data_IF_016540175483
#
_entry.id   IF_016540175483
#
_cell.length_a   1.000
_cell.length_b   1.000
_cell.length_c   1.000
_cell.angle_alpha   90.00
_cell.angle_beta   90.00
_cell.angle_gamma   90.00
#
_symmetry.space_group_name_H-M   'P 1'
#
loop_
_entity.id
_entity.type
_entity.pdbx_description
1 polymer ?
#
# COMPACT_ATOMS: atom_id res chain seq x y z
N UNK A 1 9.24 8.41 -19.38
CA UNK A 1 9.80 8.02 -20.32
C UNK A 1 11.45 8.34 -19.50
N UNK A 2 11.50 9.05 -18.12
CA UNK A 2 12.77 8.80 -17.06
C UNK A 2 13.22 7.61 -16.76
N UNK A 3 12.60 6.67 -17.08
CA UNK A 3 12.41 5.45 -15.95
C UNK A 3 13.90 4.89 -16.13
N UNK A 4 14.42 4.29 -17.35
CA UNK A 4 15.43 3.74 -17.52
C UNK A 4 16.88 4.24 -16.85
N UNK A 5 16.36 5.73 -17.30
CA UNK A 5 18.07 6.32 -16.60
C UNK A 5 18.14 6.29 -15.17
N UNK A 6 17.07 6.76 -14.73
CA UNK A 6 16.70 6.28 -13.22
C UNK A 6 17.42 5.22 -12.32
N UNK A 7 16.71 3.92 -12.90
CA UNK A 7 17.24 2.52 -12.60
C UNK A 7 18.80 2.46 -13.03
N UNK A 8 18.56 2.91 -14.20
CA UNK A 8 20.49 2.73 -14.27
C UNK A 8 21.62 3.08 -13.17
N UNK A 9 20.98 4.83 -12.57
CA UNK A 9 21.82 5.41 -11.93
C UNK A 9 21.57 4.97 -10.70
N UNK A 10 20.75 4.51 -10.01
CA UNK A 10 20.54 3.60 -8.74
C UNK A 10 21.01 2.62 -8.70
N UNK A 11 21.27 1.61 -9.94
CA UNK A 11 21.74 0.50 -9.71
C UNK A 11 23.62 0.94 -9.97
N UNK A 12 23.91 2.04 -10.90
CA UNK A 12 25.23 2.10 -10.44
C UNK A 12 25.99 2.43 -8.93
N UNK A 13 24.68 3.15 -8.17
CA UNK A 13 24.85 3.55 -6.83
C UNK A 13 24.88 2.17 -6.01
N UNK A 14 24.40 1.41 -6.34
CA UNK A 14 24.06 -0.52 -5.72
C UNK A 14 25.15 -0.81 -5.74
N UNK A 15 25.88 -1.09 -6.91
CA UNK A 15 26.68 -1.90 -7.47
C UNK A 15 28.03 -1.44 -7.11
N UNK A 16 28.56 -0.22 -7.88
CA UNK A 16 29.49 0.28 -7.74
C UNK A 16 29.70 1.11 -6.33
N UNK A 17 28.91 1.33 -5.55
CA UNK A 17 28.55 2.30 -4.89
C UNK A 17 28.83 4.50 -4.97
N UNK A 18 28.85 4.79 -4.09
CA UNK A 18 29.01 6.33 -4.37
C UNK A 18 30.08 6.98 -5.38
N UNK A 19 31.47 6.21 -4.81
CA UNK A 19 32.49 6.40 -6.08
C UNK A 19 32.51 6.24 -7.41
N UNK A 20 31.79 5.05 -7.69
CA UNK A 20 31.23 4.62 -8.88
C UNK A 20 30.06 5.25 -9.60
N UNK A 21 29.28 5.85 -8.77
CA UNK A 21 27.89 6.91 -9.01
C UNK A 21 28.79 8.34 -9.70
N UNK A 22 30.01 8.48 -8.92
CA UNK A 22 30.82 9.89 -9.50
C UNK A 22 31.99 9.29 -10.75
N UNK A 23 32.08 8.41 -10.80
CA UNK A 23 32.82 8.25 -11.94
C UNK A 23 31.72 7.77 -12.89
N UNK A 24 30.72 7.10 -13.39
CA UNK A 24 29.91 7.68 -13.73
C UNK A 24 29.15 8.89 -14.36
N UNK A 25 28.90 9.44 -13.43
CA UNK A 25 28.36 11.10 -13.65
C UNK A 25 29.77 11.98 -14.51
N UNK A 26 30.50 11.87 -13.91
CA UNK A 26 32.10 12.54 -14.67
C UNK A 26 31.85 11.84 -16.09
N UNK A 27 32.18 10.93 -16.20
CA UNK A 27 32.10 10.37 -17.42
C UNK A 27 31.33 11.05 -18.54
N UNK A 28 30.19 11.29 -18.01
CA UNK A 28 28.72 11.99 -18.48
C UNK A 28 27.68 10.81 -19.02
N UNK A 29 27.95 9.94 -18.40
CA UNK A 29 27.16 8.65 -18.17
C UNK A 29 25.65 9.31 -18.40
N UNK A 30 25.37 10.28 -17.51
CA UNK A 30 23.43 10.83 -17.92
C UNK A 30 23.45 11.39 -19.20
N UNK A 31 24.26 12.27 -19.40
CA UNK A 31 24.26 12.67 -20.78
C UNK A 31 23.75 12.12 -21.91
N UNK A 32 25.36 11.06 -21.87
CA UNK A 32 25.20 9.95 -22.70
C UNK A 32 24.28 8.93 -23.15
N UNK A 33 23.31 8.10 -21.99
CA UNK A 33 22.28 7.82 -22.06
C UNK A 33 21.15 8.07 -22.23
N UNK A 34 20.68 9.14 -22.05
CA UNK A 34 19.70 10.10 -23.16
C UNK A 34 19.85 10.40 -23.79
N UNK A 35 20.77 10.10 -25.00
CA UNK A 35 21.07 10.23 -26.54
C UNK A 35 20.85 9.07 -26.74
N UNK A 36 21.10 8.26 -26.02
CA UNK A 36 21.05 6.51 -26.30
C UNK A 36 19.76 6.08 -26.05
N UNK A 37 18.99 6.63 -25.82
CA UNK A 37 17.04 6.56 -25.38
C UNK A 37 16.50 6.86 -27.03
N UNK A 38 15.69 6.18 -27.53
CA UNK A 38 15.52 6.75 -28.86
C UNK A 38 13.85 7.30 -28.55
N UNK A 39 13.77 8.07 -29.53
CA UNK A 39 12.44 9.12 -29.84
C UNK A 39 11.33 8.33 -29.57
N UNK A 40 11.02 7.23 -29.40
CA UNK A 40 10.12 6.40 -29.54
C UNK A 40 9.91 5.73 -27.47
N UNK A 41 10.98 6.13 -26.65
CA UNK A 41 11.34 5.85 -25.58
C UNK A 41 12.75 4.98 -24.78
N UNK A 42 12.70 3.92 -25.72
CA UNK A 42 13.18 2.68 -25.72
C UNK A 42 14.72 3.27 -25.84
N UNK A 43 15.36 2.56 -24.55
CA UNK A 43 17.13 2.58 -24.06
C UNK A 43 17.51 1.70 -25.35
N UNK A 44 18.41 2.13 -26.01
CA UNK A 44 19.25 1.51 -27.13
C UNK A 44 20.50 0.35 -26.18
N UNK A 45 20.23 -0.41 -25.73
CA UNK A 45 20.53 -1.66 -24.53
C UNK A 45 22.07 -1.79 -25.21
N UNK A 46 22.51 -2.00 -26.42
CA UNK A 46 24.18 -2.75 -26.88
C UNK A 46 24.40 -1.29 -26.56
N UNK A 47 24.53 0.09 -26.79
CA UNK A 47 25.31 0.94 -26.94
C UNK A 47 25.17 1.35 -24.70
N UNK A 48 24.54 1.09 -24.11
CA UNK A 48 24.74 1.06 -23.07
C UNK A 48 25.59 0.32 -22.23
N UNK A 49 25.31 -0.63 -22.65
CA UNK A 49 25.87 -1.84 -22.07
C UNK A 49 27.87 -1.23 -22.56
N UNK A 50 27.83 -1.08 -23.83
CA UNK A 50 29.20 -0.54 -24.41
C UNK A 50 29.96 0.34 -23.05
N UNK A 51 28.78 1.77 -23.46
CA UNK A 51 29.30 2.58 -22.36
C UNK A 51 29.39 2.32 -21.09
N UNK A 52 29.18 1.49 -20.35
CA UNK A 52 29.29 0.91 -19.15
C UNK A 52 30.61 0.18 -19.06
N UNK A 53 30.91 -0.50 -19.94
CA UNK A 53 32.49 -0.80 -19.94
C UNK A 53 33.09 -0.10 -20.64
N UNK A 54 32.83 0.72 -20.97
CA UNK A 54 34.35 1.93 -20.66
C UNK A 54 34.71 2.63 -19.13
N UNK A 55 33.45 2.87 -18.40
CA UNK A 55 33.09 3.61 -17.38
C UNK A 55 33.76 2.73 -16.30
N UNK A 56 33.10 1.34 -16.34
CA UNK A 56 33.72 0.11 -15.10
C UNK A 56 34.45 -1.22 -15.79
N UNK A 57 34.87 -1.64 -14.82
CA UNK A 57 35.44 -3.24 -15.10
C UNK A 57 34.63 -4.50 -15.34
N UNK A 58 34.92 -5.03 -16.29
CA UNK A 58 33.70 -6.00 -16.62
C UNK A 58 32.92 -6.71 -15.86
N UNK A 59 33.25 -6.78 -15.32
CA UNK A 59 32.60 -7.57 -14.00
C UNK A 59 31.62 -6.70 -13.20
N UNK A 60 31.25 -5.42 -13.45
CA UNK A 60 30.68 -4.26 -12.56
C UNK A 60 29.80 -4.28 -13.58
N UNK A 61 30.40 -3.41 -14.96
CA UNK A 61 29.56 -3.13 -15.66
C UNK A 61 28.82 -4.45 -16.28
N UNK A 62 29.01 -5.90 -16.51
CA UNK A 62 27.94 -6.74 -16.77
C UNK A 62 26.72 -6.59 -15.42
N UNK A 63 27.61 -6.79 -13.99
CA UNK A 63 26.63 -6.76 -12.82
C UNK A 63 25.39 -5.84 -13.32
N UNK A 64 25.70 -3.83 -13.41
CA UNK A 64 24.85 -3.17 -13.76
C UNK A 64 24.42 -3.34 -14.60
N UNK A 65 24.59 -3.68 -15.82
CA UNK A 65 23.46 -3.29 -17.00
C UNK A 65 22.48 -5.06 -16.81
N UNK A 66 23.00 -5.73 -16.28
CA UNK A 66 22.08 -7.05 -15.62
C UNK A 66 20.68 -6.44 -15.19
N UNK A 67 21.05 -6.14 -13.88
CA UNK A 67 20.29 -5.64 -12.36
C UNK A 67 19.48 -4.43 -13.53
N UNK A 68 19.74 -3.76 -13.98
CA UNK A 68 19.31 -2.36 -14.73
C UNK A 68 18.27 -2.76 -16.05
N UNK A 69 18.62 -3.93 -16.85
CA UNK A 69 17.55 -4.25 -17.56
C UNK A 69 17.21 -5.25 -17.04
N UNK A 70 16.91 -5.86 -16.11
CA UNK A 70 15.84 -6.39 -15.12
C UNK A 70 15.24 -5.61 -14.74
N UNK A 71 15.27 -4.55 -14.08
CA UNK A 71 14.39 -3.93 -13.36
C UNK A 71 13.66 -2.81 -14.21
N UNK A 72 14.52 -2.94 -15.85
CA UNK A 72 13.28 -2.01 -16.40
C UNK A 72 12.08 -2.81 -17.18
N UNK A 73 12.45 -4.35 -17.48
CA UNK A 73 11.81 -4.95 -18.20
C UNK A 73 10.25 -4.80 -17.33
N UNK A 74 10.72 -5.14 -15.86
CA UNK A 74 9.90 -5.45 -15.38
C UNK A 74 9.10 -4.40 -14.64
N UNK A 75 9.13 -3.43 -14.75
CA UNK A 75 8.38 -2.40 -15.00
C UNK A 75 7.73 -1.62 -15.89
N UNK A 76 8.17 -1.77 -17.34
CA UNK A 76 7.17 -1.91 -18.78
C UNK A 76 5.99 -3.27 -18.36
N UNK A 77 6.66 -4.20 -17.86
CA UNK A 77 5.07 -5.38 -17.64
C UNK A 77 3.81 -4.39 -16.52
N UNK A 78 4.48 -4.18 -15.47
CA UNK A 78 3.68 -2.67 -14.46
C UNK A 78 3.00 -1.91 -14.93
N UNK A 79 3.44 -1.25 -16.12
CA UNK A 79 2.93 -0.20 -17.11
C UNK A 79 1.94 -0.84 -18.12
N UNK A 80 2.33 -1.71 -18.62
CA UNK A 80 1.27 -1.96 -19.46
C UNK A 80 -0.12 -2.98 -18.72
N UNK A 81 -0.14 -3.85 -17.51
CA UNK A 81 -0.69 -4.11 -17.30
C UNK A 81 -2.11 -2.95 -16.29
N UNK A 82 -1.47 -1.81 -15.93
CA UNK A 82 -2.28 -0.30 -15.96
C UNK A 82 -3.03 0.28 -16.53
N UNK A 83 -2.06 0.64 -17.90
CA UNK A 83 -2.97 0.96 -19.23
C UNK A 83 -3.95 0.20 -19.50
N UNK A 84 -3.80 -1.32 -19.54
CA UNK A 84 -4.83 -2.39 -19.64
C UNK A 84 -5.75 -2.10 -18.98
N UNK A 85 -6.00 -1.87 -17.32
CA UNK A 85 -6.57 -1.52 -16.34
C UNK A 85 -7.29 -0.19 -16.64
N UNK A 86 -6.82 0.54 -17.14
CA UNK A 86 -7.42 2.16 -17.43
C UNK A 86 -8.36 1.88 -18.45
N UNK A 87 -7.81 1.08 -19.63
CA UNK A 87 -8.85 1.10 -20.52
C UNK A 87 -9.90 0.21 -20.34
N UNK A 88 -10.24 -0.87 -19.73
CA UNK A 88 -11.05 -2.10 -18.79
C UNK A 88 -11.88 -0.81 -17.80
N UNK A 89 -11.34 -0.21 -17.39
CA UNK A 89 -12.40 1.24 -16.64
C UNK A 89 -12.98 1.98 -17.30
N UNK A 90 -12.03 2.39 -18.51
CA UNK A 90 -12.90 3.46 -19.37
C UNK A 90 -14.17 2.65 -20.55
N UNK A 91 -13.64 1.51 -20.43
CA UNK A 91 -15.07 0.67 -21.39
C UNK A 91 -16.31 0.37 -20.21
N UNK A 92 -15.91 0.16 -19.13
CA UNK A 92 -16.64 -0.07 -17.97
C UNK A 92 -17.87 0.79 -17.51
N UNK A 93 -17.05 2.04 -17.88
CA UNK A 93 -17.57 3.50 -17.15
C UNK A 93 -18.83 3.90 -18.58
N UNK A 94 -18.75 3.37 -19.80
CA UNK A 94 -19.24 3.72 -21.09
C UNK A 94 -20.68 2.87 -21.31
N UNK A 95 -20.81 1.70 -20.32
CA UNK A 95 -21.59 0.67 -20.72
C UNK A 95 -23.10 0.86 -19.35
N UNK A 96 -24.46 0.80 -20.71
CA UNK A 96 -25.52 1.25 -19.59
C UNK A 96 -25.81 0.16 -18.98
N UNK A 97 -26.11 0.76 -17.90
CA UNK A 97 -26.44 0.30 -16.40
C UNK A 97 -27.36 -1.05 -16.30
N UNK A 98 -27.86 -1.56 -18.00
CA UNK A 98 -28.92 -3.07 -18.27
C UNK A 98 -28.18 -4.22 -18.70
N UNK A 99 -26.98 -4.20 -18.18
CA UNK A 99 -26.24 -5.54 -18.60
C UNK A 99 -25.59 -6.21 -17.44
N UNK A 100 -26.50 -7.23 -17.30
CA UNK A 100 -26.71 -8.41 -16.20
C UNK A 100 -24.72 -8.64 -15.49
N UNK A 101 -24.92 -8.26 -13.89
CA UNK A 101 -24.12 -7.98 -13.54
C UNK A 101 -23.19 -9.49 -13.43
N UNK A 102 -23.15 -10.88 -13.73
CA UNK A 102 -22.91 -11.85 -13.58
C UNK A 102 -21.43 -11.72 -14.42
N UNK A 103 -21.38 -11.17 -15.96
CA UNK A 103 -20.38 -11.18 -17.30
C UNK A 103 -19.33 -10.20 -16.34
N UNK A 104 -19.65 -9.47 -15.59
CA UNK A 104 -18.78 -8.39 -15.50
C UNK A 104 -17.66 -9.19 -13.82
N UNK A 105 -18.81 -9.72 -13.43
CA UNK A 105 -17.91 -10.00 -11.63
C UNK A 105 -16.88 -11.21 -11.57
N UNK A 106 -17.29 -12.00 -12.89
CA UNK A 106 -15.93 -12.95 -12.94
C UNK A 106 -14.96 -12.80 -14.15
N UNK A 107 -14.74 -11.53 -14.90
CA UNK A 107 -14.16 -10.69 -14.94
C UNK A 107 -12.97 -10.07 -14.14
N UNK A 108 -13.83 -9.28 -13.78
CA UNK A 108 -13.20 -8.65 -12.59
C UNK A 108 -12.26 -9.72 -11.62
N UNK A 109 -12.99 -10.79 -10.94
CA UNK A 109 -12.40 -12.08 -10.31
C UNK A 109 -10.89 -12.30 -11.16
N UNK A 110 -11.03 -12.64 -12.38
CA UNK A 110 -10.00 -12.81 -13.04
C UNK A 110 -8.56 -11.75 -12.72
N UNK A 111 -8.94 -10.45 -13.41
CA UNK A 111 -8.52 -9.24 -13.43
C UNK A 111 -7.72 -9.36 -11.88
N UNK A 112 -8.14 -9.03 -10.73
CA UNK A 112 -7.96 -8.75 -9.39
C UNK A 112 -7.62 -9.60 -8.95
N UNK A 113 -7.07 -10.94 -9.35
CA UNK A 113 -7.11 -12.35 -8.96
C UNK A 113 -7.32 -12.88 -7.36
N UNK A 114 -8.96 -12.46 -6.87
CA UNK A 114 -9.85 -12.42 -6.35
C UNK A 114 -10.82 -12.85 -6.26
N UNK A 115 -11.79 -13.54 -5.63
CA UNK A 115 -13.14 -14.66 -5.52
C UNK A 115 -14.33 -13.65 -6.08
N UNK A 116 -15.08 -14.39 -7.40
CA UNK A 116 -16.37 -13.13 -7.38
C UNK A 116 -17.34 -12.50 -6.37
N UNK A 117 -17.29 -12.93 -5.51
CA UNK A 117 -18.14 -13.11 -4.22
C UNK A 117 -17.21 -12.01 -3.30
N UNK A 118 -16.27 -11.90 -3.25
CA UNK A 118 -15.46 -11.08 -2.52
C UNK A 118 -15.56 -9.53 -3.40
N UNK A 119 -15.42 -9.65 -4.47
CA UNK A 119 -15.72 -8.59 -5.29
C UNK A 119 -17.52 -7.72 -5.87
N UNK A 120 -18.27 -8.83 -5.53
CA UNK A 120 -19.82 -9.26 -4.93
C UNK A 120 -19.75 -7.98 -3.84
N UNK A 121 -19.03 -8.59 -2.86
CA UNK A 121 -19.06 -7.80 -1.34
C UNK A 121 -18.63 -6.53 -1.55
N UNK A 122 -17.88 -6.13 -2.23
CA UNK A 122 -16.91 -5.10 -2.65
C UNK A 122 -17.61 -3.87 -3.18
N UNK A 123 -18.40 -4.03 -4.09
CA UNK A 123 -19.52 -3.65 -5.00
C UNK A 123 -20.56 -3.50 -4.20
N UNK A 124 -21.51 -4.06 -3.28
CA UNK A 124 -22.18 -3.85 -2.58
C UNK A 124 -22.21 -3.28 -1.12
N UNK A 125 -21.04 -3.07 -0.96
CA UNK A 125 -20.23 -2.16 0.28
C UNK A 125 -19.97 -0.71 -0.10
N UNK A 126 -19.53 -0.99 -1.46
CA UNK A 126 -19.76 0.42 -2.39
C UNK A 126 -20.90 1.45 -2.41
N UNK A 127 -22.10 0.66 -2.76
CA UNK A 127 -22.88 0.86 -3.09
C UNK A 127 -23.35 1.34 -1.85
N UNK A 128 -23.51 0.63 -0.66
CA UNK A 128 -23.96 1.12 0.54
C UNK A 128 -23.56 2.62 1.41
N UNK A 129 -22.56 2.58 0.98
CA UNK A 129 -21.51 3.95 1.18
C UNK A 129 -21.98 4.90 0.37
N UNK A 130 -21.85 4.47 -0.84
CA UNK A 130 -22.53 5.49 -1.82
C UNK A 130 -24.15 6.27 -1.46
N UNK A 131 -24.67 5.42 -0.92
CA UNK A 131 -26.09 5.58 -0.34
C UNK A 131 -26.02 6.13 0.84
N UNK A 132 -25.49 5.82 1.70
CA UNK A 132 -25.10 6.42 2.82
C UNK A 132 -24.66 8.23 2.64
N UNK A 133 -23.94 8.14 1.28
CA UNK A 133 -23.13 9.47 1.28
C UNK A 133 -24.47 10.46 0.87
N UNK A 134 -25.80 10.01 0.16
CA UNK A 134 -26.79 10.74 -0.14
C UNK A 134 -26.74 10.95 -1.59
N UNK A 135 -25.46 10.28 -2.33
CA UNK A 135 -25.59 9.96 -3.45
C UNK A 135 -25.88 8.87 -4.58
N UNK A 136 -27.11 9.11 -4.62
CA UNK A 136 -28.46 8.06 -5.32
C UNK A 136 -27.78 8.75 -6.72
N UNK A 137 -27.46 7.55 -7.75
CA UNK A 137 -27.82 7.85 -9.05
C UNK A 137 -29.39 7.97 -9.62
N UNK A 138 -29.65 8.35 -10.80
CA UNK A 138 -30.88 8.91 -11.17
C UNK A 138 -32.43 7.71 -10.90
N UNK A 139 -32.75 7.50 -10.19
CA UNK A 139 -33.69 6.82 -9.54
C UNK A 139 -34.98 7.14 -10.46
N UNK A 140 -35.38 6.34 -11.57
CA UNK A 140 -36.29 6.47 -12.12
C UNK A 140 -37.57 7.12 -10.94
N UNK A 141 -38.49 7.95 -11.20
CA UNK A 141 -39.83 7.86 -10.64
C UNK A 141 -40.38 6.76 -11.34
N UNK A 142 -41.40 5.80 -10.16
CA UNK A 142 -42.62 5.34 -10.41
C UNK A 142 -43.63 6.01 -9.74
N UNK A 143 -44.21 6.70 -10.54
CA UNK A 143 -45.60 6.21 -9.50
C UNK A 143 -46.53 5.38 -9.28
N UNK A 144 -47.16 5.40 -8.37
CA UNK A 144 -48.60 5.66 -7.77
C UNK A 144 -49.00 5.06 -6.48
N UNK A 145 -49.44 6.54 -5.41
CA UNK A 145 -50.41 6.34 -4.87
C UNK A 145 -51.15 5.22 -3.97
N UNK A 146 -51.85 5.59 -2.71
CA UNK A 146 -52.04 6.52 -2.52
C UNK A 146 -52.16 7.21 -0.67
N UNK A 147 -51.68 8.03 -0.78
CA UNK A 147 -52.07 8.76 1.08
C UNK A 147 -52.74 8.02 2.11
N UNK A 148 -52.08 8.58 3.13
CA UNK A 148 -53.33 8.77 4.38
C UNK A 148 -52.94 9.80 5.51
N UNK A 149 -53.52 10.37 5.37
CA UNK A 149 -53.80 11.84 6.73
C UNK A 149 -54.30 11.24 7.63
N UNK A 150 -53.24 12.31 8.51
CA UNK A 150 -53.86 12.25 9.69
C UNK A 150 -52.91 13.32 11.02
N UNK A 151 -53.01 14.95 10.66
CA UNK A 151 -52.91 15.79 11.49
C UNK A 151 -51.75 15.96 12.79
N UNK A 152 -51.12 17.16 12.75
CA UNK A 152 -50.85 17.89 13.56
C UNK A 152 -50.79 17.34 14.99
N UNK A 153 -50.27 18.13 16.02
CA UNK A 153 -49.79 18.76 17.32
C UNK A 153 -48.92 19.13 18.36
N UNK A 154 -48.38 20.08 18.07
CA UNK A 154 -47.09 20.85 18.87
C UNK A 154 -48.03 20.68 20.33
N UNK A 155 -47.34 21.24 21.20
CA UNK A 155 -47.14 22.56 21.96
C UNK A 155 -45.65 22.79 22.21
N UNK A 156 -45.11 24.10 22.76
CA UNK A 156 -43.87 24.76 23.22
C UNK A 156 -44.48 24.43 24.64
N UNK A 157 -43.39 24.17 25.80
CA UNK A 157 -43.43 24.47 26.67
C UNK A 157 -42.51 25.09 27.40
N UNK A 158 -42.31 26.65 27.54
CA UNK A 158 -41.30 27.24 28.03
C UNK A 158 -40.52 27.28 29.19
N UNK A 159 -39.70 26.71 30.03
CA UNK A 159 -40.01 26.93 31.44
C UNK A 159 -38.34 27.59 31.86
N UNK A 160 -37.96 28.98 32.14
CA UNK A 160 -37.03 29.71 32.74
C UNK A 160 -36.22 28.88 34.10
N UNK A 161 -35.00 29.23 34.23
CA UNK A 161 -33.73 28.48 35.24
C UNK A 161 -34.00 28.93 36.35
N UNK A 162 -33.34 28.03 37.30
CA UNK A 162 -32.42 29.05 38.28
C UNK A 162 -30.91 28.54 38.15
N UNK A 163 -30.45 29.53 38.08
CA UNK A 163 -28.66 29.66 39.08
C UNK A 163 -28.86 29.68 40.58
N UNK A 164 -27.98 28.29 41.13
CA UNK A 164 -27.39 28.56 42.95
C UNK A 164 -25.84 27.78 42.69
N UNK A 165 -25.49 28.75 43.03
CA UNK A 165 -23.79 29.30 43.30
C UNK A 165 -23.46 28.04 44.60
N UNK A 166 -22.47 27.05 44.38
CA UNK A 166 -21.22 27.45 45.65
C UNK A 166 -21.82 26.28 46.35
N UNK A 167 -20.52 25.36 47.50
CA UNK A 167 -18.94 25.70 47.52
C UNK A 167 -18.33 24.65 47.03
N UNK A 168 -17.44 25.33 46.05
CA UNK A 168 -16.17 24.32 46.53
C UNK A 168 -15.29 23.91 47.75
N UNK A 169 -14.89 22.28 47.17
CA UNK A 169 -14.33 21.50 48.64
C UNK A 169 -13.14 21.15 48.25
N UNK A 170 -11.98 21.65 48.22
CA UNK A 170 -10.57 21.10 48.40
C UNK A 170 -10.28 19.76 48.39
N UNK A 171 -10.20 18.92 47.15
CA UNK A 171 -9.44 18.01 47.29
C UNK A 171 -8.35 18.14 47.11
N UNK A 172 -7.15 17.88 48.11
CA UNK A 172 -6.02 17.54 48.02
C UNK A 172 -5.18 17.04 46.68
N UNK A 173 -4.17 17.55 45.85
CA UNK A 173 -3.93 17.00 44.64
C UNK A 173 -3.16 15.45 45.68
N UNK A 174 -3.37 14.46 45.06
CA UNK A 174 -2.65 13.28 45.34
C UNK A 174 -0.87 13.56 44.60
N UNK A 175 0.29 12.88 44.43
CA UNK A 175 0.99 13.43 43.84
C UNK A 175 0.58 12.34 42.60
N UNK A 176 0.45 12.89 41.42
CA UNK A 176 0.68 12.37 39.71
C UNK A 176 1.60 11.79 39.76
N UNK A 177 1.93 10.18 39.62
CA UNK A 177 2.66 9.63 39.48
C UNK A 177 3.68 9.93 38.26
N UNK A 178 4.67 10.02 38.06
CA UNK A 178 4.89 10.47 36.88
C UNK A 178 5.05 9.76 35.52
N UNK A 179 3.72 10.58 35.10
CA UNK A 179 3.61 9.80 33.58
C UNK A 179 4.94 10.02 32.45
N UNK A 180 5.22 8.49 32.56
CA UNK A 180 6.52 8.52 31.86
C UNK A 180 6.52 9.55 30.62
N UNK A 181 7.10 10.20 30.25
CA UNK A 181 6.87 11.03 28.71
C UNK A 181 7.56 9.92 27.77
N UNK A 182 6.78 9.38 27.03
CA UNK A 182 7.29 8.88 26.07
C UNK A 182 8.03 9.27 25.02
N UNK A 183 8.98 8.78 25.17
CA UNK A 183 9.91 9.97 23.54
C UNK A 183 9.33 10.34 22.53
N UNK A 184 9.45 10.96 21.72
CA UNK A 184 9.07 10.81 20.29
C UNK A 184 9.08 9.33 18.92
N UNK A 185 10.30 8.64 19.74
CA UNK A 185 10.85 7.57 19.36
C UNK A 185 10.37 6.35 19.38
N UNK A 186 9.79 6.21 20.55
CA UNK A 186 8.98 5.03 21.31
C UNK A 186 7.34 5.14 21.19
N UNK A 187 6.63 6.80 20.79
CA UNK A 187 5.52 7.10 20.21
C UNK A 187 5.28 6.31 18.65
N UNK A 188 6.60 7.07 18.31
CA UNK A 188 6.41 6.67 16.17
C UNK A 188 6.91 4.85 16.44
N UNK A 189 7.39 4.18 16.90
CA UNK A 189 7.72 2.52 17.58
C UNK A 189 6.24 2.09 17.93
N UNK A 190 5.99 2.78 18.79
CA UNK A 190 4.69 2.20 18.77
C UNK A 190 3.57 2.27 18.05
N UNK A 191 3.26 3.59 17.01
CA UNK A 191 2.37 3.55 15.95
C UNK A 191 3.07 2.41 14.94
N UNK A 192 4.20 2.09 14.29
CA UNK A 192 4.30 1.21 13.53
C UNK A 192 4.02 -0.39 14.18
N UNK A 193 3.86 -0.81 15.45
CA UNK A 193 3.78 -1.98 15.83
C UNK A 193 2.56 -1.97 15.75
N UNK A 194 1.38 -0.93 15.77
CA UNK A 194 0.08 -1.57 16.78
C UNK A 194 -0.18 -1.32 15.15
N UNK A 195 -0.13 -0.89 14.04
CA UNK A 195 -1.03 -0.39 12.90
C UNK A 195 -0.19 -1.83 11.59
N UNK A 196 -1.05 -2.37 11.27
CA UNK A 196 -0.68 -3.53 10.39
C UNK A 196 -0.02 -2.95 8.97
N UNK A 197 -1.36 -1.86 8.20
CA UNK A 197 -0.64 -1.15 7.02
C UNK A 197 -1.11 0.16 7.48
N UNK A 198 -0.85 0.88 8.08
CA UNK A 198 -1.13 2.10 8.37
C UNK A 198 -1.79 3.03 6.78
N UNK A 199 -2.93 3.59 6.70
CA UNK A 199 -3.10 4.36 5.18
C UNK A 199 -2.04 5.48 5.60
N UNK A 200 -1.93 6.06 4.68
CA UNK A 200 -2.02 7.97 4.39
C UNK A 200 -2.54 8.36 5.39
N UNK A 201 -3.90 8.87 5.45
CA UNK A 201 -4.79 8.78 7.23
C UNK A 201 -4.42 8.75 8.44
N UNK A 202 -4.22 7.49 8.61
CA UNK A 202 -3.36 6.91 10.08
C UNK A 202 -1.93 7.79 10.61
N UNK A 203 -1.05 8.14 9.06
CA UNK A 203 0.11 8.70 9.70
C UNK A 203 -0.35 10.49 9.74
N UNK A 204 -0.89 11.05 9.16
CA UNK A 204 -1.36 12.09 9.37
C UNK A 204 -2.09 12.48 10.56
N UNK A 205 -3.05 11.74 10.72
CA UNK A 205 -4.16 11.64 12.03
C UNK A 205 -2.82 11.43 13.39
N UNK A 206 -1.87 10.19 13.60
CA UNK A 206 -0.72 10.21 13.98
C UNK A 206 0.27 11.35 14.40
N UNK A 207 0.70 11.79 13.05
CA UNK A 207 1.71 13.26 12.90
C UNK A 207 0.32 14.44 13.80
N UNK A 208 -0.56 14.51 13.29
CA UNK A 208 -1.59 15.32 13.92
C UNK A 208 -1.64 15.26 15.83
N UNK A 209 -1.45 14.04 15.80
CA UNK A 209 -1.26 13.54 17.53
C UNK A 209 -0.39 14.06 17.90
N UNK A 210 0.87 13.85 17.60
CA UNK A 210 2.29 14.11 18.13
C UNK A 210 2.50 15.69 18.23
N UNK A 211 1.86 16.63 17.25
CA UNK A 211 2.02 17.86 17.80
C UNK A 211 1.14 18.37 18.92
N UNK A 212 -0.17 17.47 18.95
CA UNK A 212 -1.21 17.88 19.86
C UNK A 212 -0.52 17.29 20.85
N UNK A 213 0.31 16.92 21.61
CA UNK A 213 0.92 16.30 22.47
C UNK A 213 1.86 17.39 22.72
N UNK A 214 2.26 18.17 22.31
CA UNK A 214 3.29 19.24 22.47
C UNK A 214 4.76 18.71 22.02
N UNK A 215 5.30 17.82 20.78
CA UNK A 215 6.49 17.58 20.67
C UNK A 215 6.93 18.45 19.29
N UNK A 216 7.98 18.58 19.32
CA UNK A 216 8.66 19.66 18.68
C UNK A 216 9.33 19.02 17.44
N UNK A 217 8.77 18.89 16.30
CA UNK A 217 9.91 17.85 15.15
C UNK A 217 9.59 18.24 13.86
N UNK A 218 10.25 18.22 13.06
CA UNK A 218 10.11 18.47 11.73
C UNK A 218 9.31 17.06 11.24
N UNK A 219 8.37 17.56 10.52
CA UNK A 219 7.04 16.61 9.76
C UNK A 219 8.14 15.50 8.67
N UNK A 220 8.54 16.25 8.08
CA UNK A 220 9.64 15.06 6.79
C UNK A 220 10.32 13.96 7.89
N UNK A 221 11.64 14.28 9.02
CA UNK A 221 11.79 13.57 9.83
C UNK A 221 11.04 12.66 10.25
N UNK A 222 9.99 12.96 10.97
CA UNK A 222 8.81 11.81 11.93
C UNK A 222 8.39 10.92 10.12
N UNK A 223 7.58 11.54 9.03
CA UNK A 223 7.45 10.51 8.02
C UNK A 223 8.50 10.04 7.69
N UNK A 224 9.97 10.25 7.36
CA UNK A 224 10.52 9.35 6.91
C UNK A 224 11.29 8.22 7.82
N UNK A 225 10.83 8.22 9.33
CA UNK A 225 10.98 7.15 10.41
C UNK A 225 9.90 6.30 10.35
N UNK A 226 8.85 6.96 10.00
CA UNK A 226 7.66 5.88 10.02
C UNK A 226 7.67 5.04 9.27
N UNK A 227 8.17 5.63 7.87
CA UNK A 227 8.10 4.64 6.78
C UNK A 227 9.25 3.89 6.78
N UNK A 228 10.16 3.96 7.12
CA UNK A 228 11.53 3.36 7.33
C UNK A 228 11.39 2.17 8.42
N UNK A 229 10.65 2.44 9.69
CA UNK A 229 10.18 1.45 10.53
C UNK A 229 8.89 0.74 10.15
N UNK A 230 8.27 0.85 9.07
CA UNK A 230 6.91 0.57 8.47
C UNK A 230 7.95 -0.76 7.24
N UNK A 231 9.03 -0.30 6.27
CA UNK A 231 9.60 -1.16 5.57
C UNK A 231 10.41 -2.46 6.15
N UNK A 232 11.29 -2.08 7.48
CA UNK A 232 12.07 -2.46 8.04
C UNK A 232 11.38 -3.68 8.85
N UNK A 233 9.95 -3.10 9.11
CA UNK A 233 8.88 -4.58 9.59
C UNK A 233 8.34 -5.61 8.35
N UNK A 234 8.28 -4.59 7.48
CA UNK A 234 7.59 -5.70 6.19
C UNK A 234 8.69 -6.76 6.07
N UNK A 235 10.31 -6.13 5.81
CA UNK A 235 11.34 -6.68 5.48
C UNK A 235 11.71 -8.28 6.51
N UNK A 236 11.47 -8.16 8.00
CA UNK A 236 11.53 -8.76 8.93
C UNK A 236 9.74 -9.95 9.09
N UNK A 237 9.05 -9.45 8.71
CA UNK A 237 7.80 -9.94 8.51
C UNK A 237 8.45 -10.94 7.11
N UNK A 238 8.71 -10.55 6.42
CA UNK A 238 8.67 -11.41 5.22
C UNK A 238 9.99 -12.59 5.40
N UNK A 239 11.09 -12.11 6.05
CA UNK A 239 11.93 -13.14 6.47
C UNK A 239 11.17 -14.14 7.40
N UNK A 240 10.67 -13.69 8.69
CA UNK A 240 10.31 -14.92 9.35
C UNK A 240 9.10 -15.83 8.48
N UNK A 241 8.38 -15.30 7.24
CA UNK A 241 7.55 -16.29 7.14
C UNK A 241 8.46 -17.37 5.86
N UNK A 242 9.45 -16.76 5.61
CA UNK A 242 10.63 -17.26 4.13
C UNK A 242 10.89 -18.92 4.97
N UNK A 243 11.62 -18.44 6.20
CA UNK A 243 12.31 -19.07 7.31
C UNK A 243 11.00 -20.40 7.98
N UNK A 244 9.86 -19.87 7.43
CA UNK A 244 8.86 -21.14 8.09
C UNK A 244 8.12 -21.59 6.73
N UNK A 245 8.21 -20.94 5.88
CA UNK A 245 8.12 -21.99 4.61
C UNK A 245 9.30 -22.80 4.11
N UNK A 246 10.07 -22.47 4.35
CA UNK A 246 11.51 -23.19 4.23
C UNK A 246 11.39 -24.66 5.74
N UNK A 247 11.28 -24.49 6.51
CA UNK A 247 10.65 -25.61 7.30
C UNK A 247 9.65 -25.73 7.27
N UNK A 248 8.74 -25.70 6.67
CA UNK A 248 7.21 -26.79 6.19
C UNK A 248 7.82 -27.43 5.12
N UNK A 249 8.49 -27.09 3.98
CA UNK A 249 8.72 -27.47 2.81
C UNK A 249 10.07 -28.42 2.94
N UNK A 250 10.81 -28.82 4.05
CA UNK A 250 11.22 -29.65 4.43
C UNK A 250 10.86 -30.48 5.35
N UNK A 251 9.28 -30.14 5.33
CA UNK A 251 8.75 -31.69 6.02
C UNK A 251 7.52 -31.70 5.00
N UNK A 252 7.32 -31.27 3.97
CA UNK A 252 5.82 -31.62 2.43
C UNK A 252 7.05 -31.18 1.58
N UNK A 253 7.35 -32.17 0.82
CA UNK A 253 8.21 -31.63 -0.42
C UNK A 253 7.56 -31.40 -1.81
N UNK A 254 6.04 -31.88 -1.75
CA UNK A 254 4.81 -31.34 -2.64
C UNK A 254 3.49 -31.14 -1.67
N UNK A 255 3.28 -30.14 -0.75
CA UNK A 255 2.57 -29.96 0.53
C UNK A 255 0.75 -29.77 -0.89
N UNK A 256 -0.05 -30.64 0.04
CA UNK A 256 -1.45 -30.14 -0.72
C UNK A 256 -2.26 -29.20 -0.39
N UNK A 257 -3.28 -28.72 -0.93
CA UNK A 257 -3.95 -27.24 -0.15
C UNK A 257 -4.26 -27.37 0.95
N UNK A 258 -4.44 -28.40 1.41
CA UNK A 258 -5.42 -28.29 3.28
C UNK A 258 -4.38 -28.50 3.94
N UNK A 259 -2.70 -28.76 3.60
CA UNK A 259 -1.67 -28.61 4.53
C UNK A 259 -1.17 -27.20 4.39
N UNK A 260 -1.09 -26.36 3.23
CA UNK A 260 -0.94 -24.96 2.70
C UNK A 260 -1.86 -23.97 3.48
N UNK A 261 -3.18 -24.93 3.77
CA UNK A 261 -4.28 -23.68 4.35
C UNK A 261 -3.99 -24.13 5.73
N UNK A 262 -3.79 -25.51 6.77
CA UNK A 262 -3.42 -25.34 7.65
C UNK A 262 -2.03 -24.83 8.36
N UNK A 263 -0.95 -24.85 7.44
CA UNK A 263 0.37 -23.66 7.53
C UNK A 263 -0.28 -22.28 7.80
N UNK A 264 -1.07 -22.04 6.78
CA UNK A 264 -0.97 -20.41 6.84
C UNK A 264 -1.93 -19.78 8.06
N UNK A 265 -2.89 -20.98 8.41
CA UNK A 265 -3.67 -20.40 9.78
C UNK A 265 -2.58 -20.51 11.08
N UNK A 266 -1.47 -21.50 10.90
CA UNK A 266 -0.45 -21.80 12.05
C UNK A 266 -0.04 -20.41 11.91
N UNK A 267 0.11 -20.03 10.89
CA UNK A 267 1.14 -18.31 10.98
C UNK A 267 0.78 -17.21 11.27
N UNK A 268 -0.77 -17.44 10.77
CA UNK A 268 -1.75 -16.42 11.58
C UNK A 268 -1.85 -16.46 13.34
N UNK A 269 -1.43 -17.57 13.87
CA UNK A 269 -1.76 -17.92 15.40
C UNK A 269 0.14 -17.24 15.67
N UNK A 270 1.24 -16.73 14.84
CA UNK A 270 2.16 -16.43 14.91
C UNK A 270 2.57 -14.58 15.03
N UNK A 271 1.22 -14.44 14.62
CA UNK A 271 1.18 -12.62 14.83
C UNK A 271 1.77 -12.56 13.32
N UNK A 272 1.65 -13.30 12.39
CA UNK A 272 1.91 -12.78 11.24
C UNK A 272 1.18 -12.52 10.42
N UNK A 273 1.36 -11.07 9.59
CA UNK A 273 0.43 -10.46 9.37
C UNK A 273 0.27 -10.56 8.03
N UNK A 274 0.50 -11.58 7.37
CA UNK A 274 0.80 -11.60 5.57
C UNK A 274 -0.46 -12.41 5.05
N UNK A 275 -1.14 -11.22 3.70
CA UNK A 275 -2.22 -12.29 3.33
C UNK A 275 -2.76 -13.80 2.63
N UNK A 276 -3.31 -14.65 2.67
CA UNK A 276 -3.62 -15.96 2.56
C UNK A 276 -2.70 -16.00 1.07
N UNK A 277 -3.27 -15.41 0.11
CA UNK A 277 -2.66 -15.32 -1.05
C UNK A 277 -1.22 -14.59 -1.08
N UNK A 278 -0.64 -13.83 -0.37
CA UNK A 278 0.62 -13.49 -0.63
C UNK A 278 1.62 -14.77 0.27
N UNK A 279 1.18 -15.81 1.07
CA UNK A 279 1.82 -16.58 1.53
C UNK A 279 1.69 -17.68 0.59
N UNK A 280 0.70 -18.19 -0.30
CA UNK A 280 0.23 -18.91 -1.35
C UNK A 280 1.72 -18.55 -2.07
N UNK A 281 1.32 -17.65 -2.64
CA UNK A 281 2.51 -17.02 -3.43
C UNK A 281 3.86 -17.36 -3.50
N UNK A 282 4.54 -16.66 -2.57
CA UNK A 282 5.53 -17.62 -1.75
C UNK A 282 6.15 -18.68 -1.62
N UNK A 283 5.31 -19.64 -1.07
CA UNK A 283 5.18 -21.25 -1.37
C UNK A 283 5.17 -21.74 -2.59
N UNK A 284 5.05 -21.46 -3.68
CA UNK A 284 4.81 -21.95 -4.78
C UNK A 284 6.26 -21.37 -5.23
N UNK A 285 6.44 -20.30 -5.62
CA UNK A 285 7.68 -19.65 -5.59
C UNK A 285 9.12 -20.39 -4.91
N UNK A 286 9.04 -20.63 -3.99
CA UNK A 286 9.72 -21.50 -3.26
C UNK A 286 9.85 -23.10 -4.04
N UNK A 287 8.95 -23.70 -4.02
CA UNK A 287 8.70 -24.54 -4.67
C UNK A 287 9.20 -24.64 -5.90
N UNK A 288 9.00 -23.99 -6.92
CA UNK A 288 9.96 -23.66 -8.47
C UNK A 288 11.35 -23.63 -8.05
N UNK A 289 11.56 -22.97 -7.15
CA UNK A 289 13.46 -22.76 -6.94
C UNK A 289 14.59 -23.55 -6.30
N UNK A 290 13.31 -24.70 -6.16
CA UNK A 290 14.19 -26.03 -5.14
C UNK A 290 14.17 -27.24 -6.24
#
# INVERSE_FOLDING_TARGET
MKNFEVILKETVKDVAKEDGLNRYLSAGGESRVLEMISREGEPDMANINDLLHEIFDKDQASSIFSIASEKYENNIVQEKDMDDMMSIVSEAASIPSDISDDVNIEKFARILQTDGDEIMSLITEARKIRMAMGKMGPERSQENEPQTVVTHTTPSVNIEPPANLIPVSEASPLPEAPKAELTLDMEISDFIKRQNEPSSLDIMDFTRYLKNKGYCFEENTVLEKIYLGIEDRKRKDREKVLEEIERFLEKYDYPSEDQIGSFIESLKNKDIRYGRHEIKSMINLALLSK
#
